data_IF_792485679803
#
_entry.id   IF_792485679803
#
_cell.length_a   1.000
_cell.length_b   1.000
_cell.length_c   1.000
_cell.angle_alpha   90.00
_cell.angle_beta   90.00
_cell.angle_gamma   90.00
#
_symmetry.space_group_name_H-M   'P 1'
#
loop_
_entity.id
_entity.type
_entity.pdbx_description
1 polymer ?
#
# COMPACT_ATOMS: atom_id res chain seq x y z
N UNK A 1 36.86 -47.75 18.44
CA UNK A 1 36.25 -46.95 18.28
C UNK A 1 34.64 -46.77 18.53
N UNK A 2 34.06 -45.82 19.14
CA UNK A 2 32.80 -45.56 19.98
C UNK A 2 31.69 -46.31 18.97
N UNK A 3 30.62 -47.57 18.88
CA UNK A 3 30.21 -47.77 18.12
C UNK A 3 28.80 -46.72 18.29
N UNK A 4 28.67 -45.90 19.45
CA UNK A 4 27.51 -44.52 19.22
C UNK A 4 27.93 -43.85 18.40
N UNK A 5 29.03 -43.16 18.42
CA UNK A 5 29.67 -41.84 17.14
C UNK A 5 29.09 -42.56 15.81
N UNK A 6 29.92 -43.48 15.46
CA UNK A 6 29.17 -44.07 14.01
C UNK A 6 27.74 -44.32 13.75
N UNK A 7 27.13 -44.85 14.46
CA UNK A 7 25.52 -44.90 14.57
C UNK A 7 25.06 -43.13 14.51
N UNK A 8 25.17 -42.55 15.37
CA UNK A 8 25.17 -40.94 15.49
C UNK A 8 25.44 -40.25 14.02
N UNK A 9 26.50 -41.05 13.42
CA UNK A 9 27.23 -40.10 12.16
C UNK A 9 26.25 -40.59 11.53
N UNK A 10 26.08 -41.50 10.94
CA UNK A 10 25.19 -42.46 10.43
C UNK A 10 23.89 -42.11 10.34
N UNK A 11 22.90 -41.88 11.52
CA UNK A 11 21.71 -41.20 11.28
C UNK A 11 21.78 -39.89 10.66
N UNK A 12 22.49 -39.40 11.31
CA UNK A 12 22.59 -37.81 10.88
C UNK A 12 22.94 -37.56 9.19
N UNK A 13 23.72 -38.32 8.91
CA UNK A 13 23.96 -38.09 7.01
C UNK A 13 22.81 -38.79 6.45
N UNK A 14 21.95 -39.66 7.14
CA UNK A 14 20.54 -40.19 6.62
C UNK A 14 19.58 -38.93 6.62
N UNK A 15 19.29 -38.41 7.98
CA UNK A 15 19.08 -37.16 7.69
C UNK A 15 19.09 -35.60 6.91
N UNK A 16 20.17 -35.60 6.86
CA UNK A 16 20.79 -34.48 5.91
C UNK A 16 20.28 -35.38 4.30
N UNK A 17 20.43 -36.39 3.79
CA UNK A 17 20.13 -36.61 2.66
C UNK A 17 18.34 -36.70 2.40
N UNK A 18 17.88 -37.00 3.53
CA UNK A 18 16.10 -36.72 3.47
C UNK A 18 15.99 -35.69 3.12
N UNK A 19 16.80 -34.65 3.81
CA UNK A 19 16.55 -32.95 4.18
C UNK A 19 16.63 -32.41 2.83
N UNK A 20 17.73 -33.16 1.92
CA UNK A 20 18.65 -32.62 0.95
C UNK A 20 17.18 -32.93 -0.38
N UNK A 21 16.84 -33.97 -0.15
CA UNK A 21 15.47 -34.43 -1.51
C UNK A 21 14.97 -34.07 -1.37
N UNK A 22 14.17 -33.75 0.07
CA UNK A 22 13.26 -32.79 0.41
C UNK A 22 13.00 -31.19 -0.49
N UNK A 23 14.39 -30.74 -0.15
CA UNK A 23 14.61 -29.49 -0.42
C UNK A 23 14.70 -29.80 -2.54
N UNK A 24 15.21 -30.41 -2.63
CA UNK A 24 15.35 -30.66 -4.08
C UNK A 24 13.51 -31.08 -4.93
N UNK A 25 12.84 -31.94 -4.42
CA UNK A 25 11.59 -31.94 -4.64
C UNK A 25 10.45 -30.69 -4.48
N UNK A 26 11.09 -29.77 -3.34
CA UNK A 26 9.95 -28.53 -3.42
C UNK A 26 10.46 -27.57 -4.67
N UNK A 27 11.98 -27.74 -4.93
CA UNK A 27 12.20 -27.01 -5.69
C UNK A 27 11.30 -27.82 -7.50
N UNK A 28 11.50 -28.41 -7.48
CA UNK A 28 11.12 -29.18 -8.74
C UNK A 28 9.51 -28.98 -9.10
N UNK A 29 9.05 -29.54 -7.53
CA UNK A 29 7.55 -29.04 -7.45
C UNK A 29 6.81 -27.55 -7.50
N UNK A 30 8.25 -26.24 -7.68
CA UNK A 30 7.40 -25.43 -7.96
C UNK A 30 6.38 -25.17 -9.55
N UNK A 31 5.16 -24.42 -9.48
CA UNK A 31 4.56 -24.62 -10.82
C UNK A 31 5.15 -23.64 -11.63
N UNK A 32 5.59 -23.72 -12.68
CA UNK A 32 6.07 -23.19 -13.14
C UNK A 32 5.03 -22.48 -14.24
N UNK A 33 5.33 -20.60 -14.71
CA UNK A 33 4.36 -20.54 -15.82
C UNK A 33 4.64 -21.08 -17.13
N UNK A 34 3.67 -21.78 -17.71
CA UNK A 34 3.99 -22.83 -18.93
C UNK A 34 4.38 -21.83 -20.59
N UNK A 35 5.18 -22.20 -21.40
CA UNK A 35 4.45 -21.07 -22.11
C UNK A 35 3.33 -21.13 -23.26
N UNK A 36 2.34 -20.08 -23.55
CA UNK A 36 1.18 -20.07 -24.02
C UNK A 36 0.27 -19.80 -23.04
N UNK A 37 0.25 -20.04 -21.64
CA UNK A 37 -0.75 -19.58 -20.80
C UNK A 37 -0.99 -18.11 -20.40
N UNK A 38 -2.16 -18.12 -20.74
CA UNK A 38 -2.54 -16.80 -20.73
C UNK A 38 -3.46 -16.48 -19.53
N UNK A 39 -3.41 -15.23 -18.92
CA UNK A 39 -4.20 -14.48 -18.09
C UNK A 39 -5.37 -14.37 -18.18
N UNK A 40 -6.21 -15.73 -17.00
CA UNK A 40 -7.52 -15.89 -16.62
C UNK A 40 -8.54 -14.58 -15.63
N UNK A 41 -7.58 -13.87 -15.03
CA UNK A 41 -7.91 -13.46 -14.11
C UNK A 41 -6.73 -12.13 -13.82
N UNK A 42 -7.38 -11.33 -13.31
CA UNK A 42 -6.57 -9.87 -12.51
C UNK A 42 -7.04 -9.93 -11.27
N UNK A 43 -6.27 -10.35 -9.86
CA UNK A 43 -6.68 -10.15 -8.60
C UNK A 43 -6.15 -9.12 -7.65
N UNK A 44 -6.52 -8.04 -7.53
CA UNK A 44 -6.24 -7.19 -7.25
C UNK A 44 -6.19 -7.05 -5.69
N UNK A 45 -5.75 -6.58 -4.79
CA UNK A 45 -5.52 -6.51 -3.41
C UNK A 45 -4.73 -4.93 -2.83
N UNK A 46 -5.83 -4.32 -2.38
CA UNK A 46 -5.45 -2.67 -1.59
C UNK A 46 -5.45 -2.98 -0.42
N UNK A 47 -4.64 -2.39 0.34
CA UNK A 47 -4.23 -2.47 1.77
C UNK A 47 -3.64 -1.17 2.06
N UNK A 48 -4.68 -0.47 3.56
CA UNK A 48 -4.17 1.00 3.68
C UNK A 48 -2.39 0.21 4.54
N UNK A 49 -2.08 1.49 4.45
CA UNK A 49 -0.23 1.11 5.52
C UNK A 49 -0.75 1.18 6.53
N UNK A 50 -2.29 1.44 7.49
CA UNK A 50 -2.23 1.66 8.97
C UNK A 50 -3.15 0.05 9.01
N UNK A 51 -2.97 -0.82 8.38
CA UNK A 51 -3.78 -1.86 8.51
C UNK A 51 -5.07 -2.24 8.24
N UNK A 52 -5.70 -0.82 8.35
CA UNK A 52 -7.14 -0.52 7.68
C UNK A 52 -7.74 -0.42 6.43
N UNK A 53 -9.10 -0.07 6.29
CA UNK A 53 -9.37 -0.47 4.81
C UNK A 53 -9.21 1.14 3.97
N UNK A 54 -8.75 1.04 2.79
CA UNK A 54 -8.57 1.65 1.90
C UNK A 54 -9.59 2.96 1.53
N UNK A 55 -9.09 3.76 2.02
CA UNK A 55 -9.88 4.88 1.98
C UNK A 55 -10.25 5.69 0.24
N UNK A 56 -9.52 5.37 -0.57
CA UNK A 56 -9.65 6.22 -1.89
C UNK A 56 -9.97 5.20 -3.24
N UNK A 57 -9.35 4.21 -3.09
CA UNK A 57 -9.54 3.21 -4.30
C UNK A 57 -9.99 2.38 -4.16
N UNK A 58 -11.10 1.28 -4.38
CA UNK A 58 -11.86 0.32 -4.60
C UNK A 58 -10.91 -0.85 -6.02
N UNK A 59 -10.64 -2.12 -6.06
CA UNK A 59 -9.88 -2.94 -6.94
C UNK A 59 -10.64 -2.39 -8.39
N UNK A 60 -11.80 -2.49 -8.12
CA UNK A 60 -12.29 -2.22 -9.31
C UNK A 60 -11.64 -0.82 -10.74
N UNK A 61 -12.10 0.68 -9.33
CA UNK A 61 -11.45 1.32 -9.94
C UNK A 61 -10.23 1.81 -10.56
N UNK A 62 -8.95 1.12 -9.88
CA UNK A 62 -7.77 0.20 -10.14
C UNK A 62 -7.83 -0.31 -11.36
N UNK A 63 -8.99 -1.29 -11.60
CA UNK A 63 -8.95 -1.97 -12.87
C UNK A 63 -9.04 -1.15 -13.89
N UNK A 64 -9.93 -0.31 -13.37
CA UNK A 64 -10.38 0.64 -14.84
C UNK A 64 -9.05 1.57 -15.18
N UNK A 65 -8.60 2.29 -14.34
CA UNK A 65 -7.20 3.40 -14.38
C UNK A 65 -6.33 2.34 -15.00
N UNK A 66 -5.75 1.20 -14.92
CA UNK A 66 -5.24 0.26 -15.60
C UNK A 66 -5.61 0.58 -16.87
N UNK A 67 -7.17 -0.26 -17.47
CA UNK A 67 -7.68 0.06 -18.43
C UNK A 67 -7.74 1.14 -19.20
N UNK A 68 -7.73 2.69 -18.64
CA UNK A 68 -7.51 3.76 -19.28
C UNK A 68 -6.20 4.35 -19.37
N UNK A 69 -5.33 3.56 -18.61
CA UNK A 69 -3.44 3.75 -19.04
C UNK A 69 -3.21 2.70 -20.41
N UNK A 70 -4.12 1.79 -21.35
CA UNK A 70 -3.63 1.22 -21.87
C UNK A 70 -3.51 -0.27 -21.36
N UNK A 71 -3.39 -0.42 -20.33
CA UNK A 71 -2.82 -2.28 -19.52
C UNK A 71 -4.40 -2.76 -19.13
N UNK A 72 -4.20 -3.55 -20.41
CA UNK A 72 -5.54 -4.99 -20.45
C UNK A 72 -4.37 -5.79 -19.87
N UNK A 73 -4.36 -6.87 -19.07
CA UNK A 73 -4.13 -7.69 -18.61
C UNK A 73 -4.89 -9.01 -19.01
N UNK A 74 -6.25 -9.30 -18.96
CA UNK A 74 -6.69 -10.35 -19.54
C UNK A 74 -7.21 -11.06 -20.53
N UNK A 75 -6.46 -12.12 -20.86
CA UNK A 75 -6.20 -12.80 -22.27
C UNK A 75 -4.63 -12.90 -23.00
N UNK A 76 -4.05 -12.07 -22.16
CA UNK A 76 -2.93 -11.90 -22.54
C UNK A 76 -1.94 -12.97 -22.23
N UNK A 77 -1.09 -13.07 -22.88
CA UNK A 77 -0.23 -14.19 -22.17
C UNK A 77 0.94 -13.70 -21.22
N UNK A 78 1.00 -14.48 -20.29
CA UNK A 78 1.40 -14.51 -18.69
C UNK A 78 3.21 -13.84 -18.76
N UNK A 79 3.50 -14.59 -20.20
CA UNK A 79 5.05 -14.64 -20.39
C UNK A 79 5.52 -13.04 -21.15
N UNK A 80 4.60 -12.42 -21.94
CA UNK A 80 4.50 -10.98 -22.47
C UNK A 80 3.75 -10.12 -21.48
N UNK A 81 3.18 -10.54 -20.22
CA UNK A 81 2.95 -8.83 -19.32
C UNK A 81 4.34 -8.63 -18.90
N UNK A 82 4.56 -7.29 -19.10
CA UNK A 82 5.32 -6.51 -18.36
C UNK A 82 5.29 -5.76 -17.15
N UNK A 83 5.27 -6.88 -15.68
CA UNK A 83 5.17 -6.91 -14.67
C UNK A 83 5.77 -5.24 -13.82
N UNK A 84 6.81 -5.33 -14.45
CA UNK A 84 7.37 -4.00 -13.85
C UNK A 84 6.44 -2.66 -14.60
N UNK A 85 6.38 -2.55 -15.67
CA UNK A 85 5.63 -1.45 -16.12
C UNK A 85 4.17 -1.26 -15.68
N UNK A 86 3.87 -2.07 -14.81
CA UNK A 86 2.07 -2.23 -14.19
C UNK A 86 3.07 -1.95 -12.94
N UNK A 87 3.87 -1.97 -12.25
CA UNK A 87 3.95 -1.27 -10.87
C UNK A 87 4.28 -0.02 -11.09
N UNK A 88 5.29 0.16 -11.76
CA UNK A 88 5.60 1.82 -12.18
C UNK A 88 4.75 2.33 -12.55
N UNK A 89 3.53 1.98 -13.39
CA UNK A 89 2.23 2.97 -13.78
C UNK A 89 1.78 2.98 -12.32
N UNK A 90 1.33 2.14 -11.45
CA UNK A 90 0.74 2.54 -10.42
C UNK A 90 0.91 3.35 -9.40
N UNK A 91 2.50 2.90 -9.25
CA UNK A 91 3.18 4.19 -8.38
C UNK A 91 3.26 5.16 -9.03
N UNK A 92 3.27 5.74 -10.30
CA UNK A 92 3.05 7.39 -10.99
C UNK A 92 1.77 7.95 -9.86
N UNK A 93 0.78 6.86 -9.37
CA UNK A 93 -0.16 7.44 -8.65
C UNK A 93 -0.36 7.92 -7.49
N UNK A 94 -0.31 9.35 -7.04
CA UNK A 94 0.43 9.56 -5.34
C UNK A 94 -0.24 9.03 -4.32
N UNK A 95 -0.92 8.51 -4.39
CA UNK A 95 -1.91 7.72 -3.43
C UNK A 95 -0.91 6.28 -2.32
N UNK A 96 -0.55 5.99 -3.73
CA UNK A 96 -0.08 4.75 -3.06
C UNK A 96 1.35 4.34 -2.96
N UNK A 97 1.71 3.93 -1.78
CA UNK A 97 2.88 3.62 -1.20
C UNK A 97 3.99 2.70 -1.92
N UNK A 98 3.14 1.35 -2.25
CA UNK A 98 3.45 0.55 -2.76
C UNK A 98 2.89 -0.26 -3.63
N UNK A 99 3.41 -0.83 -5.03
CA UNK A 99 2.84 -1.83 -5.91
C UNK A 99 3.86 -2.76 -6.32
N UNK A 100 3.02 -3.57 -6.24
CA UNK A 100 4.08 -5.42 -6.76
C UNK A 100 2.99 -6.22 -7.19
N UNK A 101 3.32 -6.27 -8.52
CA UNK A 101 2.87 -7.46 -9.61
C UNK A 101 3.05 -8.99 -9.71
N UNK A 102 2.49 -9.82 -9.80
CA UNK A 102 3.48 -10.96 -10.16
C UNK A 102 2.43 -12.10 -10.52
N UNK A 103 2.98 -13.39 -11.37
CA UNK A 103 1.64 -14.22 -11.81
C UNK A 103 1.76 -15.21 -11.09
N UNK A 104 0.75 -15.75 -10.77
CA UNK A 104 0.62 -17.05 -10.01
C UNK A 104 0.14 -18.05 -10.95
N UNK A 105 0.84 -19.09 -11.39
CA UNK A 105 0.77 -20.00 -12.54
C UNK A 105 0.20 -20.98 -12.06
N UNK A 106 -0.03 -21.40 -10.92
CA UNK A 106 -1.13 -22.69 -10.79
C UNK A 106 -2.59 -21.65 -10.38
N UNK A 107 -2.88 -20.30 -11.06
CA UNK A 107 -4.31 -20.05 -11.38
C UNK A 107 -4.19 -19.63 -12.77
N UNK A 108 -3.32 -19.55 -13.53
CA UNK A 108 -2.94 -18.69 -14.19
C UNK A 108 -3.46 -16.87 -14.23
N UNK A 109 -2.73 -16.52 -13.47
CA UNK A 109 -3.96 -14.73 -12.72
C UNK A 109 -2.30 -13.85 -13.01
N UNK A 110 -2.97 -12.68 -12.39
CA UNK A 110 -2.14 -11.93 -12.43
C UNK A 110 -2.48 -11.27 -10.93
N UNK A 111 -2.00 -11.05 -9.95
CA UNK A 111 -1.96 -10.68 -8.72
C UNK A 111 -1.22 -9.77 -8.93
N UNK A 112 -1.88 -8.38 -7.94
CA UNK A 112 -1.40 -6.59 -8.00
C UNK A 112 -2.01 -6.46 -6.71
N UNK A 113 -0.64 -6.35 -5.93
CA UNK A 113 -1.16 -5.99 -4.49
C UNK A 113 -0.47 -4.29 -3.86
N UNK A 114 -1.42 -3.83 -3.48
CA UNK A 114 -1.37 -2.28 -3.49
C UNK A 114 -1.28 -1.78 -1.66
N UNK A 115 -0.08 -0.73 -1.93
CA UNK A 115 -0.36 -0.57 -0.20
C UNK A 115 -0.70 1.37 -0.44
N UNK A 116 -1.51 1.49 -0.11
CA UNK A 116 -2.35 2.57 0.28
C UNK A 116 -1.68 3.49 1.04
N UNK A 117 -1.32 4.55 0.77
CA UNK A 117 -0.63 5.63 1.70
C UNK A 117 -1.83 6.09 2.93
N UNK A 118 -1.69 6.68 4.72
CA UNK A 118 -2.89 6.59 5.33
C UNK A 118 -3.05 8.33 5.28
N UNK A 119 -4.12 9.07 4.72
CA UNK A 119 -3.85 10.55 5.24
C UNK A 119 -4.41 10.55 6.18
N UNK A 120 -4.34 11.51 7.19
CA UNK A 120 -4.48 12.18 8.39
C UNK A 120 -5.60 13.33 8.25
N UNK A 121 -5.33 14.64 7.10
CA UNK A 121 -5.84 15.25 7.58
C UNK A 121 -6.08 15.97 6.10
N UNK A 122 -6.26 17.29 6.01
CA UNK A 122 -6.85 17.77 4.46
C UNK A 122 -6.53 19.89 4.81
N UNK A 123 -5.15 19.86 4.13
CA UNK A 123 -5.05 21.14 4.24
C UNK A 123 -5.33 22.32 3.27
N UNK A 124 -6.08 22.77 3.48
CA UNK A 124 -6.48 24.33 2.47
C UNK A 124 -6.04 25.62 2.46
N UNK A 125 -4.93 25.78 1.60
CA UNK A 125 -3.76 26.86 1.67
C UNK A 125 -4.87 28.37 1.46
N UNK A 126 -4.50 29.61 2.00
CA UNK A 126 -4.94 30.47 1.88
C UNK A 126 -4.84 30.82 0.10
N UNK A 127 -3.63 30.18 -0.93
CA UNK A 127 -3.89 30.22 -1.99
C UNK A 127 -4.62 29.49 -2.94
N UNK A 128 -6.05 28.92 -2.23
CA UNK A 128 -6.76 28.23 -3.08
C UNK A 128 -6.38 26.46 -3.10
N UNK A 129 -4.76 26.35 -2.61
CA UNK A 129 -4.26 24.40 -3.27
C UNK A 129 -4.91 24.00 -1.81
N UNK A 130 -5.44 22.59 -1.89
CA UNK A 130 -5.32 21.69 -0.86
C UNK A 130 -5.01 20.81 -1.70
N UNK A 131 -4.21 19.56 -0.23
CA UNK A 131 -3.71 18.36 -0.43
C UNK A 131 -3.74 18.14 0.98
N UNK A 132 -3.81 16.54 0.93
CA UNK A 132 -3.83 15.76 2.00
C UNK A 132 -2.14 15.46 2.43
N UNK A 133 -2.23 15.84 4.06
CA UNK A 133 -0.54 14.85 4.65
C UNK A 133 -0.87 13.81 5.27
N UNK A 134 -0.10 13.30 4.55
CA UNK A 134 -0.40 11.55 5.20
C UNK A 134 0.74 11.30 6.03
N UNK A 135 0.57 10.09 6.47
CA UNK A 135 1.54 9.55 8.04
C UNK A 135 2.83 9.66 8.30
N UNK A 136 3.42 10.04 7.31
CA UNK A 136 4.83 9.73 6.91
C UNK A 136 4.93 11.44 6.43
N UNK A 137 4.08 12.11 7.06
CA UNK A 137 4.47 13.73 6.80
C UNK A 137 4.47 14.01 5.37
N UNK A 138 4.53 13.07 4.26
CA UNK A 138 4.52 13.60 2.72
C UNK A 138 2.66 13.74 2.68
N UNK A 139 2.99 14.65 0.64
CA UNK A 139 1.40 15.24 0.86
C UNK A 139 0.93 14.64 -0.74
N UNK A 140 0.03 14.22 -1.06
CA UNK A 140 -0.83 13.99 -1.65
C UNK A 140 -2.10 15.00 -2.13
N UNK A 141 -1.82 15.91 -3.68
CA UNK A 141 -3.06 16.52 -3.91
C UNK A 141 -4.55 16.82 -4.05
N UNK A 142 -5.17 16.81 -3.87
CA UNK A 142 -6.36 16.65 -3.76
C UNK A 142 -7.38 16.91 -5.18
N UNK A 143 -7.85 15.42 -5.59
CA UNK A 143 -8.67 15.29 -6.56
C UNK A 143 -9.84 14.37 -6.49
N UNK A 144 -10.85 15.19 -7.43
CA UNK A 144 -12.27 14.68 -7.31
C UNK A 144 -12.56 13.30 -7.26
N UNK A 145 -11.11 12.64 -7.70
CA UNK A 145 -11.51 11.34 -7.97
C UNK A 145 -10.78 10.47 -6.01
N UNK A 146 -10.60 11.10 -5.52
CA UNK A 146 -9.86 10.43 -4.06
C UNK A 146 -10.11 11.66 -2.96
N UNK A 147 -11.63 11.38 -2.92
CA UNK A 147 -12.10 12.38 -1.38
C UNK A 147 -12.12 11.42 -0.55
N UNK A 148 -11.86 12.24 0.67
CA UNK A 148 -11.71 11.27 1.79
C UNK A 148 -12.55 12.28 3.27
N UNK A 149 -13.25 11.86 4.11
CA UNK A 149 -13.62 12.52 5.31
C UNK A 149 -12.82 12.63 6.04
N UNK A 150 -12.44 13.52 6.22
CA UNK A 150 -10.88 13.89 7.39
C UNK A 150 -11.16 15.22 7.57
N UNK A 151 -10.72 15.61 8.81
CA UNK A 151 -9.91 17.20 9.54
C UNK A 151 -9.95 17.77 8.33
N UNK A 152 -10.13 19.39 8.61
CA UNK A 152 -9.66 20.11 7.81
C UNK A 152 -9.14 20.82 8.51
N UNK A 153 -7.50 21.47 7.76
CA UNK A 153 -6.50 22.34 8.26
C UNK A 153 -6.53 23.59 7.66
N UNK A 154 -6.40 24.92 8.35
CA UNK A 154 -7.19 26.10 7.23
C UNK A 154 -6.98 27.47 7.33
N UNK A 155 -6.68 28.39 7.28
CA UNK A 155 -6.27 29.45 7.65
C UNK A 155 -4.71 29.96 7.26
N UNK A 156 -3.63 30.61 8.00
CA UNK A 156 -2.29 31.07 7.75
C UNK A 156 -1.36 29.95 7.87
N UNK A 157 -1.64 28.62 7.19
CA UNK A 157 -1.15 27.77 7.31
C UNK A 157 -0.23 27.49 5.75
N UNK A 158 1.27 27.33 6.01
CA UNK A 158 2.07 26.81 4.52
C UNK A 158 2.61 25.20 5.08
N UNK A 159 3.35 25.03 4.19
CA UNK A 159 3.59 23.51 3.86
C UNK A 159 4.53 23.29 5.08
N UNK A 160 5.88 24.02 5.59
CA UNK A 160 6.13 23.27 6.76
C UNK A 160 5.23 23.16 7.44
N UNK A 161 4.73 24.22 8.12
CA UNK A 161 3.96 23.81 9.20
C UNK A 161 3.07 23.56 9.27
N UNK A 162 1.92 22.75 8.29
CA UNK A 162 1.16 21.66 7.90
C UNK A 162 1.78 20.48 8.17
N UNK A 163 3.67 19.94 7.82
CA UNK A 163 4.17 19.35 8.28
C UNK A 163 4.95 19.01 9.67
N UNK A 164 5.23 19.87 10.04
CA UNK A 164 5.39 19.88 11.81
C UNK A 164 4.54 20.31 12.41
N UNK A 165 4.30 21.01 13.41
CA UNK A 165 3.76 21.96 14.26
C UNK A 165 2.28 20.90 14.34
N UNK A 166 1.80 21.54 13.36
CA UNK A 166 0.33 21.18 12.65
C UNK A 166 0.07 19.49 12.53
N UNK A 167 1.09 18.81 12.07
CA UNK A 167 1.20 17.57 12.59
C UNK A 167 1.36 17.11 13.58
N UNK A 168 1.93 17.60 14.27
CA UNK A 168 2.34 16.73 15.89
C UNK A 168 1.49 17.08 16.48
N UNK A 169 -0.11 18.26 16.51
CA UNK A 169 -1.08 18.55 16.89
C UNK A 169 -1.90 17.25 16.70
N UNK A 170 -2.43 16.69 15.33
CA UNK A 170 -3.08 16.21 15.03
C UNK A 170 -2.94 14.70 15.37
N UNK A 171 -1.47 14.27 15.27
CA UNK A 171 -1.02 13.00 15.72
C UNK A 171 -1.41 12.70 17.21
N UNK A 172 -1.33 13.81 18.23
CA UNK A 172 -1.68 13.71 19.05
C UNK A 172 -3.60 13.89 19.44
N UNK A 173 -4.27 14.72 18.93
CA UNK A 173 -5.61 14.33 18.54
C UNK A 173 -5.83 13.42 18.26
N UNK A 174 -5.70 12.31 17.68
CA UNK A 174 -5.92 11.08 17.00
C UNK A 174 -5.38 10.25 17.58
N UNK A 175 -4.62 10.10 18.46
CA UNK A 175 -3.98 9.15 19.66
C UNK A 175 -5.15 9.23 20.71
N UNK A 176 -5.71 9.95 20.85
CA UNK A 176 -6.79 10.22 22.21
C UNK A 176 -8.37 9.98 21.71
N UNK A 177 -8.88 8.87 22.17
CA UNK A 177 -10.56 8.29 22.07
C UNK A 177 -11.33 9.55 21.64
N UNK A 178 -11.49 10.40 22.78
CA UNK A 178 -12.02 11.07 22.68
C UNK A 178 -12.34 12.00 21.77
N UNK A 179 -10.83 12.80 21.57
CA UNK A 179 -10.45 13.87 20.38
C UNK A 179 -10.43 13.42 19.26
N UNK A 180 -10.35 12.26 19.07
CA UNK A 180 -10.11 11.89 17.48
C UNK A 180 -11.21 11.83 16.31
N UNK A 181 -12.39 11.99 16.72
CA UNK A 181 -13.91 12.21 16.31
C UNK A 181 -14.35 13.72 16.83
N UNK A 182 -14.05 14.59 17.97
CA UNK A 182 -14.46 15.92 18.39
C UNK A 182 -14.14 16.96 17.47
N UNK A 183 -12.62 17.32 17.21
CA UNK A 183 -12.69 18.20 16.13
C UNK A 183 -12.91 17.73 14.53
N UNK A 184 -13.54 18.72 13.73
CA UNK A 184 -13.61 19.01 12.34
C UNK A 184 -12.51 19.59 11.65
N UNK A 185 -12.20 20.85 12.45
CA UNK A 185 -11.31 21.91 11.98
C UNK A 185 -10.30 22.59 12.88
N UNK A 186 -9.35 22.68 12.58
CA UNK A 186 -8.35 22.83 12.66
C UNK A 186 -8.14 24.55 11.86
N UNK A 187 -7.70 25.56 12.91
CA UNK A 187 -7.35 27.08 11.71
C UNK A 187 -6.19 27.48 12.49
N UNK A 188 -5.71 27.63 11.43
CA UNK A 188 -4.28 28.80 12.21
C UNK A 188 -4.64 29.83 11.77
N UNK A 189 -4.47 30.62 12.97
CA UNK A 189 -4.39 32.15 13.04
C UNK A 189 -2.94 32.90 13.31
N UNK A 190 -2.50 33.24 12.43
CA UNK A 190 -1.05 34.30 12.82
C UNK A 190 -0.90 35.43 14.42
N UNK A 191 -2.64 35.55 14.59
CA UNK A 191 -2.21 36.28 15.82
C UNK A 191 -2.75 35.30 17.53
N UNK A 192 -3.48 34.48 16.98
CA UNK A 192 -4.41 33.93 18.41
C UNK A 192 -3.64 32.11 18.17
N UNK A 193 -2.65 31.69 17.17
CA UNK A 193 -2.09 30.61 16.87
C UNK A 193 -3.39 29.82 16.41
N UNK A 194 -3.20 28.40 16.98
CA UNK A 194 -4.11 26.77 16.57
C UNK A 194 -5.41 26.81 17.30
N UNK A 195 -6.66 27.21 16.64
CA UNK A 195 -8.30 27.38 17.31
C UNK A 195 -8.31 25.56 16.62
N UNK A 196 -8.88 25.23 17.18
CA UNK A 196 -9.41 23.76 17.14
C UNK A 196 -11.13 24.05 17.39
N UNK A 197 -12.11 23.50 16.15
CA UNK A 197 -13.06 23.63 16.30
C UNK A 197 -14.18 22.18 15.99
N UNK A 198 -14.89 22.15 16.96
CA UNK A 198 -15.59 21.06 17.24
C UNK A 198 -16.40 20.46 15.85
N UNK A 199 -16.63 19.30 15.80
CA UNK A 199 -17.81 19.19 15.06
C UNK A 199 -18.99 19.33 15.96
N UNK A 200 -20.06 19.78 14.79
CA UNK A 200 -21.65 20.17 15.82
C UNK A 200 -22.51 18.92 15.09
#
# INVERSE_FOLDING_TARGET
MNRKIVVRNILLSLLALVMLGALVYLALSTPKVKAGDRCRRVAIEVKSETGGDPLFLTPDRIADELARRGIQLQGKRLDSIDLRHIERTLLSIPIYKTAEAFVAPSSSSVQIRLTEKCPLYIVQEPSGKSYYVTQGKGTISVKPSFAAYLPIVSGDVDLQQATSSVYDLMQVLREDPYFANYFGQVYVDRTDGIVLIPRI
#
